data_IF_625775573245
#
_entry.id   IF_625775573245
#
_cell.length_a   1.000
_cell.length_b   1.000
_cell.length_c   1.000
_cell.angle_alpha   90.00
_cell.angle_beta   90.00
_cell.angle_gamma   90.00
#
_symmetry.space_group_name_H-M   'P 1'
#
loop_
_entity.id
_entity.type
_entity.pdbx_description
1 polymer ?
#
# COMPACT_ATOMS: atom_id res chain seq x y z
N UNK A 1 -3.17 -4.94 -10.70
CA UNK A 1 -4.10 -4.28 -9.21
C UNK A 1 -3.49 -3.18 -8.29
N UNK A 2 -3.88 -2.25 -8.36
CA UNK A 2 -3.55 -0.86 -7.94
C UNK A 2 -1.86 -0.59 -7.50
N UNK A 3 -1.32 -0.66 -8.91
CA UNK A 3 0.08 -0.41 -9.41
C UNK A 3 0.09 0.89 -9.76
N UNK A 4 -0.92 1.76 -9.86
CA UNK A 4 -0.95 3.24 -10.18
C UNK A 4 -1.94 3.59 -9.23
N UNK A 5 -1.06 5.51 -8.23
CA UNK A 5 -2.05 5.47 -6.66
C UNK A 5 -1.47 6.93 -7.04
N UNK A 6 -2.70 7.69 -6.85
CA UNK A 6 -2.61 9.07 -6.09
C UNK A 6 -2.96 9.45 -4.78
N UNK A 7 -2.27 10.22 -4.15
CA UNK A 7 -2.39 10.60 -2.86
C UNK A 7 -2.33 11.94 -2.78
N UNK A 8 -3.36 12.93 -2.48
CA UNK A 8 -3.60 14.16 -1.63
C UNK A 8 -4.04 13.97 -0.23
N UNK A 9 -2.89 14.65 0.90
CA UNK A 9 -3.14 14.43 2.43
C UNK A 9 -4.43 15.80 2.90
N UNK A 10 -5.34 15.32 2.96
CA UNK A 10 -6.66 16.07 3.47
C UNK A 10 -6.69 15.67 5.31
N UNK A 11 -5.87 16.60 6.06
CA UNK A 11 -5.56 15.91 7.68
C UNK A 11 -6.48 16.15 8.23
N UNK A 12 -7.80 16.61 7.86
CA UNK A 12 -9.36 16.66 8.85
C UNK A 12 -9.71 15.04 8.54
N UNK A 13 -9.53 14.62 7.17
CA UNK A 13 -9.88 13.09 6.95
C UNK A 13 -9.18 12.12 7.60
N UNK A 14 -7.79 12.24 8.06
CA UNK A 14 -6.91 11.77 9.06
C UNK A 14 -6.73 11.94 10.51
N UNK A 15 -7.31 12.84 10.70
CA UNK A 15 -6.78 13.58 12.12
C UNK A 15 -7.25 13.05 13.56
N UNK A 16 -8.38 12.65 13.09
CA UNK A 16 -8.83 11.61 13.99
C UNK A 16 -8.25 10.16 14.72
N UNK A 17 -7.18 9.68 13.45
CA UNK A 17 -6.49 8.74 13.24
C UNK A 17 -5.16 8.70 13.00
N UNK A 18 -4.62 9.57 12.82
CA UNK A 18 -3.47 9.45 12.28
C UNK A 18 -2.75 10.63 13.46
N UNK A 19 -1.98 10.41 14.68
CA UNK A 19 -2.18 11.57 15.45
C UNK A 19 -0.50 12.61 15.20
N UNK A 20 0.53 12.03 14.50
CA UNK A 20 1.64 12.68 13.94
C UNK A 20 1.59 12.87 12.25
N UNK A 21 1.58 13.70 12.01
CA UNK A 21 1.34 13.72 10.20
C UNK A 21 2.64 14.41 9.55
N UNK A 22 3.52 15.02 10.10
CA UNK A 22 4.54 15.72 9.89
C UNK A 22 5.47 15.31 8.61
N UNK A 23 5.47 14.17 8.58
CA UNK A 23 6.35 13.75 7.26
C UNK A 23 5.23 13.24 5.80
N UNK A 24 3.61 13.29 5.93
CA UNK A 24 2.78 13.14 5.43
C UNK A 24 2.14 14.48 4.95
N UNK A 25 2.10 15.07 6.07
CA UNK A 25 0.96 16.44 5.96
C UNK A 25 0.69 17.52 4.10
N UNK A 26 1.73 17.28 3.77
CA UNK A 26 2.18 18.60 2.60
C UNK A 26 2.99 17.12 0.74
N UNK A 27 2.32 15.91 1.34
CA UNK A 27 2.59 14.87 0.69
C UNK A 27 1.47 14.77 -0.83
N UNK A 28 1.32 15.15 -1.95
CA UNK A 28 1.01 15.38 -2.67
C UNK A 28 1.25 14.54 -4.40
N UNK A 29 0.47 13.59 -4.66
CA UNK A 29 1.00 12.89 -6.16
C UNK A 29 -0.78 12.40 -6.77
N UNK A 30 -0.60 13.19 -8.12
CA UNK A 30 -1.80 13.06 -8.24
C UNK A 30 -1.75 11.37 -9.06
N UNK A 31 -0.45 10.97 -9.33
CA UNK A 31 -0.44 9.78 -10.26
C UNK A 31 1.31 9.28 -9.76
N UNK A 32 1.40 8.17 -9.00
CA UNK A 32 2.74 7.38 -8.91
C UNK A 32 2.59 5.93 -8.99
N UNK A 33 3.76 5.51 -10.35
CA UNK A 33 3.62 4.03 -10.35
C UNK A 33 4.21 3.48 -9.33
N UNK A 34 4.05 2.18 -8.69
CA UNK A 34 4.25 1.73 -7.71
C UNK A 34 6.10 0.87 -8.34
N UNK A 35 6.08 0.61 -9.71
CA UNK A 35 7.16 0.37 -10.57
C UNK A 35 8.40 1.15 -10.38
N UNK A 36 7.94 2.46 -9.79
CA UNK A 36 9.00 3.52 -9.45
C UNK A 36 9.78 3.24 -7.99
N UNK A 37 9.40 2.62 -7.44
CA UNK A 37 9.67 2.43 -6.23
C UNK A 37 10.71 3.50 -5.46
N UNK A 38 9.50 4.14 -5.30
CA UNK A 38 9.69 5.58 -4.44
C UNK A 38 8.83 5.91 -3.27
N UNK A 39 9.52 6.33 -2.58
CA UNK A 39 8.63 6.52 -0.99
C UNK A 39 7.38 6.42 -1.57
N UNK A 40 6.28 5.73 -0.13
CA UNK A 40 4.62 6.49 -0.63
C UNK A 40 4.30 6.61 0.67
N UNK A 41 3.16 7.97 0.86
CA UNK A 41 2.64 7.99 2.22
C UNK A 41 2.16 7.17 3.07
N UNK A 42 2.52 6.29 4.01
CA UNK A 42 1.60 5.22 5.31
C UNK A 42 1.41 5.76 6.59
N UNK A 43 0.61 5.26 7.42
CA UNK A 43 0.15 4.89 8.82
C UNK A 43 0.66 4.25 9.03
N UNK A 44 1.53 3.73 10.38
CA UNK A 44 2.39 3.06 11.29
C UNK A 44 1.81 3.40 12.69
N UNK A 45 1.55 2.25 13.39
CA UNK A 45 1.38 2.01 15.05
C UNK A 45 2.82 2.01 15.60
N UNK A 46 3.14 3.11 16.04
CA UNK A 46 4.40 2.71 17.09
C UNK A 46 4.17 3.07 18.41
N UNK A 47 4.46 2.27 19.42
CA UNK A 47 4.44 2.56 20.86
C UNK A 47 3.21 2.96 20.94
N UNK A 48 2.03 2.61 20.72
CA UNK A 48 0.85 3.05 20.95
C UNK A 48 -0.26 4.18 20.36
N UNK A 49 0.72 5.02 19.51
CA UNK A 49 0.21 5.86 18.69
C UNK A 49 0.52 5.89 17.34
N UNK A 50 -0.66 6.10 16.18
CA UNK A 50 -0.10 6.25 14.87
C UNK A 50 0.39 7.43 14.51
N UNK A 51 1.27 7.02 13.85
CA UNK A 51 2.37 8.06 12.93
C UNK A 51 2.26 7.74 11.67
N UNK A 52 2.28 9.10 10.91
CA UNK A 52 2.36 9.17 9.64
C UNK A 52 4.06 9.16 9.18
N UNK A 53 4.30 8.25 8.18
CA UNK A 53 5.65 7.81 7.72
C UNK A 53 5.62 7.75 6.02
N UNK A 54 6.98 7.93 5.36
CA UNK A 54 6.89 7.49 4.48
C UNK A 54 7.91 6.04 3.92
N UNK A 55 7.32 5.46 3.14
CA UNK A 55 7.73 3.87 2.86
C UNK A 55 7.78 3.39 1.60
N UNK A 56 9.37 3.06 1.12
CA UNK A 56 9.39 2.43 -0.04
C UNK A 56 8.61 1.51 -0.37
N UNK A 57 7.85 2.17 -1.47
CA UNK A 57 6.65 0.98 -1.99
C UNK A 57 7.21 0.11 -2.77
N UNK A 58 7.50 -1.17 -2.01
CA UNK A 58 7.95 -2.87 -2.38
C UNK A 58 8.07 -3.06 -1.06
N UNK A 59 6.97 -3.93 -0.48
CA UNK A 59 7.85 -5.27 0.21
C UNK A 59 8.93 -6.15 -0.02
N UNK A 60 10.05 -5.75 0.95
CA UNK A 60 11.37 -6.53 0.71
C UNK A 60 11.71 -7.61 1.38
N UNK A 61 11.62 -8.74 0.94
CA UNK A 61 11.86 -10.22 1.52
C UNK A 61 13.11 -9.88 2.49
N UNK A 62 12.83 -10.88 4.13
CA UNK A 62 13.77 -10.50 4.29
C UNK A 62 15.35 -11.09 4.08
N UNK A 63 15.14 -12.15 3.39
CA UNK A 63 16.54 -12.77 2.88
C UNK A 63 17.23 -12.10 1.65
N UNK A 64 17.13 -10.59 1.15
CA UNK A 64 17.35 -10.24 0.50
C UNK A 64 18.06 -9.37 1.67
N UNK A 65 19.65 -9.07 1.05
CA UNK A 65 20.54 -8.67 1.56
C UNK A 65 21.45 -7.28 1.45
N UNK A 66 20.93 -7.06 -0.16
CA UNK A 66 21.23 -5.77 -0.70
C UNK A 66 20.47 -5.06 -1.98
N UNK A 67 20.33 -3.79 -1.97
CA UNK A 67 19.71 -2.94 -2.99
C UNK A 67 19.72 -4.26 -4.22
N UNK A 68 21.33 -4.45 -4.78
CA UNK A 68 21.58 -5.40 -6.03
C UNK A 68 20.79 -6.30 -5.98
N UNK A 69 20.79 -7.29 -4.43
CA UNK A 69 20.06 -8.44 -5.02
C UNK A 69 18.11 -8.10 -4.63
N UNK A 70 18.05 -7.18 -4.39
CA UNK A 70 16.61 -6.78 -4.46
C UNK A 70 16.07 -6.48 -5.83
N UNK A 71 16.97 -5.35 -6.90
CA UNK A 71 16.70 -5.22 -8.18
C UNK A 71 17.21 -6.71 -8.91
N UNK A 72 17.43 -7.66 -8.66
CA UNK A 72 18.12 -9.22 -9.21
C UNK A 72 16.32 -9.61 -8.75
N UNK A 73 15.92 -9.61 -7.52
CA UNK A 73 14.77 -10.47 -7.32
C UNK A 73 13.23 -9.68 -8.24
N UNK A 74 13.15 -8.35 -8.13
CA UNK A 74 12.43 -7.63 -9.21
C UNK A 74 12.50 -8.21 -10.75
N UNK A 75 12.92 -8.94 -11.49
CA UNK A 75 12.62 -9.88 -12.64
C UNK A 75 12.30 -11.12 -12.05
N UNK A 76 12.18 -11.36 -11.04
CA UNK A 76 11.14 -12.65 -10.70
C UNK A 76 9.81 -12.48 -10.26
N UNK A 77 9.52 -11.57 -9.77
CA UNK A 77 8.65 -11.50 -8.80
C UNK A 77 8.37 -9.98 -8.42
N UNK A 78 7.13 -9.29 -8.07
CA UNK A 78 6.50 -8.39 -7.54
C UNK A 78 5.99 -8.33 -6.18
N UNK A 79 6.51 -7.00 -5.18
CA UNK A 79 5.86 -6.90 -3.77
C UNK A 79 5.22 -5.96 -3.57
N UNK A 80 4.91 -5.38 -4.41
CA UNK A 80 3.79 -3.89 -4.44
C UNK A 80 2.79 -4.19 -3.89
N UNK A 81 1.84 -5.40 -3.89
CA UNK A 81 1.18 -5.98 -3.40
C UNK A 81 1.12 -7.12 -2.86
N UNK A 82 -0.01 -7.44 -1.99
CA UNK A 82 0.19 -8.56 -1.20
C UNK A 82 -1.18 -9.33 -1.38
N UNK A 83 -1.47 -10.66 -1.42
CA UNK A 83 -3.19 -10.75 -1.80
C UNK A 83 -3.50 -11.35 -0.07
N UNK A 84 -4.89 -11.02 0.65
CA UNK A 84 -5.29 -11.20 1.37
C UNK A 84 -5.27 -12.56 1.77
N UNK A 85 -5.97 -13.15 0.87
CA UNK A 85 -6.21 -14.54 1.02
C UNK A 85 -4.75 -15.65 1.42
N UNK A 86 -3.77 -15.03 0.59
CA UNK A 86 -2.35 -15.63 1.15
C UNK A 86 -1.27 -15.03 1.80
N UNK A 87 -1.51 -14.26 2.61
CA UNK A 87 -0.90 -12.98 3.51
C UNK A 87 -0.92 -14.11 4.74
N UNK A 88 -1.19 -14.95 5.37
CA UNK A 88 -1.18 -15.58 6.47
C UNK A 88 -0.37 -17.09 6.06
N UNK A 89 -0.10 -16.95 4.62
CA UNK A 89 0.53 -18.52 5.10
C UNK A 89 2.13 -18.00 3.64
N UNK A 90 1.44 -16.91 3.46
CA UNK A 90 2.75 -16.60 2.35
C UNK A 90 4.38 -16.41 3.57
N UNK A 91 5.37 -17.04 2.42
CA UNK A 91 6.94 -17.02 3.61
C UNK A 91 7.34 -15.51 3.08
N UNK A 92 6.93 -14.93 2.62
CA UNK A 92 7.23 -13.14 2.53
C UNK A 92 6.46 -12.75 3.62
N UNK A 93 4.98 -12.75 3.44
CA UNK A 93 4.10 -11.55 4.10
C UNK A 93 3.64 -12.01 5.96
N UNK A 94 3.66 -13.18 5.95
CA UNK A 94 3.12 -14.25 7.24
C UNK A 94 3.60 -13.45 8.25
N UNK A 95 4.89 -12.83 8.43
CA UNK A 95 5.03 -12.46 9.79
C UNK A 95 5.07 -10.97 10.09
N UNK A 96 4.46 -10.42 9.09
CA UNK A 96 4.38 -8.94 8.47
C UNK A 96 2.88 -8.69 8.55
N UNK A 97 1.99 -9.94 8.15
CA UNK A 97 0.75 -9.80 8.74
C UNK A 97 0.39 -9.59 10.21
N UNK A 98 1.13 -10.74 10.85
CA UNK A 98 0.30 -10.11 12.21
C UNK A 98 0.90 -9.34 12.90
N UNK A 99 1.99 -8.82 12.96
CA UNK A 99 2.53 -7.90 13.27
C UNK A 99 3.08 -6.57 12.99
N UNK A 100 3.11 -5.94 11.72
CA UNK A 100 3.32 -5.17 11.16
C UNK A 100 2.83 -4.59 9.96
N UNK A 101 1.47 -4.24 10.77
CA UNK A 101 0.06 -3.65 9.70
C UNK A 101 0.62 -2.05 9.60
N UNK A 102 0.40 -1.56 8.21
CA UNK A 102 0.38 -0.19 7.99
C UNK A 102 -1.00 0.13 7.46
N UNK A 103 -1.24 1.58 7.31
CA UNK A 103 -2.36 2.26 6.32
C UNK A 103 -1.65 2.95 5.21
N UNK A 104 -1.79 2.18 4.21
CA UNK A 104 -1.53 3.29 2.98
C UNK A 104 -2.92 4.23 2.37
N UNK A 105 -2.16 5.72 2.62
CA UNK A 105 -2.84 6.59 2.17
C UNK A 105 -3.02 6.84 0.80
N UNK A 106 -3.90 7.44 0.31
CA UNK A 106 -4.59 7.55 -1.04
C UNK A 106 -5.96 8.96 -1.44
N UNK A 107 -5.55 9.14 -2.45
CA UNK A 107 -6.97 9.71 -2.62
C UNK A 107 -7.41 9.51 -4.03
N UNK A 108 -6.89 8.36 -4.48
CA UNK A 108 -7.47 7.07 -6.21
C UNK A 108 -6.47 6.57 -6.47
N UNK A 109 -6.68 5.52 -6.78
CA UNK A 109 -6.09 4.61 -7.96
C UNK A 109 -6.57 4.27 -9.04
N UNK A 110 -5.59 3.81 -10.36
CA UNK A 110 -5.71 3.81 -11.76
C UNK A 110 -5.65 2.07 -11.85
N UNK A 111 -7.02 1.69 -12.58
CA UNK A 111 -6.88 0.64 -13.21
C UNK A 111 -7.51 0.69 -14.94
N UNK A 112 -7.31 -0.53 -15.54
CA UNK A 112 -8.04 -0.60 -16.63
C UNK A 112 -8.74 -1.69 -16.99
N UNK A 113 -10.01 -1.21 -17.85
CA UNK A 113 -10.85 -2.05 -18.10
C UNK A 113 -10.50 -2.36 -19.44
N UNK A 114 -10.54 -3.80 -19.54
CA UNK A 114 -10.06 -4.46 -20.85
C UNK A 114 -11.33 -4.51 -21.57
N UNK A 115 -11.54 -4.22 -23.00
CA UNK A 115 -12.78 -4.82 -23.67
C UNK A 115 -12.34 -4.40 -24.94
N UNK A 116 -12.47 -5.24 -25.71
CA UNK A 116 -12.62 -5.74 -27.45
C UNK A 116 -11.00 -5.28 -27.81
N UNK A 117 -10.04 -6.02 -26.70
CA UNK A 117 -8.94 -6.08 -27.14
C UNK A 117 -8.20 -4.36 -26.37
N UNK A 118 -8.86 -3.84 -26.21
CA UNK A 118 -8.26 -2.13 -25.12
C UNK A 118 -8.48 -2.20 -24.22
N UNK A 119 -7.47 -1.51 -23.71
CA UNK A 119 -7.22 -1.06 -22.22
C UNK A 119 -7.98 -0.03 -21.78
N UNK A 120 -8.40 0.25 -21.16
CA UNK A 120 -9.30 1.77 -20.81
C UNK A 120 -9.13 1.82 -18.85
N UNK A 121 -7.98 3.05 -19.13
CA UNK A 121 -7.95 3.85 -17.89
C UNK A 121 -9.67 4.28 -17.32
N UNK A 122 -9.03 3.76 -15.56
CA UNK A 122 -10.54 4.07 -14.97
C UNK A 122 -10.11 4.67 -13.74
N UNK A 123 -9.63 5.79 -13.01
CA UNK A 123 -9.25 6.52 -12.03
C UNK A 123 -10.65 6.28 -10.67
N UNK A 124 -9.88 5.47 -9.80
CA UNK A 124 -11.03 4.65 -9.06
C UNK A 124 -11.10 5.94 -7.74
N UNK A 125 -11.99 6.38 -6.94
CA UNK A 125 -12.11 7.18 -5.69
C UNK A 125 -13.02 7.29 -4.87
N UNK A 126 -13.01 6.99 -3.90
CA UNK A 126 -14.18 7.61 -2.75
C UNK A 126 -15.25 8.40 -2.91
N UNK A 127 -16.62 8.50 -2.81
CA UNK A 127 -17.24 9.07 -2.81
C UNK A 127 -17.46 10.10 -1.71
N UNK A 128 -17.00 11.96 -2.13
CA UNK A 128 -17.46 12.33 -0.49
C UNK A 128 -16.21 12.36 0.50
N UNK A 129 -15.02 11.49 -0.08
CA UNK A 129 -13.48 11.63 0.26
C UNK A 129 -12.67 11.63 -0.23
N UNK A 130 -11.50 12.67 0.27
CA UNK A 130 -10.09 12.96 -0.58
C UNK A 130 -8.99 12.16 -0.01
N UNK A 131 -9.23 11.98 0.95
CA UNK A 131 -7.87 10.89 1.35
C UNK A 131 -8.94 9.80 2.09
N UNK A 132 -8.65 8.31 1.96
CA UNK A 132 -8.47 7.47 2.69
C UNK A 132 -7.44 6.65 2.52
N UNK A 133 -7.52 5.23 2.93
CA UNK A 133 -6.66 4.43 3.47
C UNK A 133 -6.77 3.08 3.06
N UNK A 134 -6.14 2.40 2.70
CA UNK A 134 -5.92 0.69 1.94
C UNK A 134 -5.12 0.19 3.19
N UNK A 135 -5.29 -1.22 3.29
CA UNK A 135 -5.10 -2.28 4.46
C UNK A 135 -3.20 -2.33 3.83
N UNK A 136 -2.29 -2.25 4.56
CA UNK A 136 -0.80 -2.59 3.95
C UNK A 136 -0.45 -3.24 5.04
N UNK A 137 1.00 -3.75 4.59
CA UNK A 137 1.76 -4.17 5.72
C UNK A 137 3.23 -3.72 5.60
N UNK A 138 4.29 -3.84 6.16
CA UNK A 138 5.20 -2.97 6.55
C UNK A 138 6.53 -3.61 7.10
N UNK A 139 7.87 -3.82 6.83
CA UNK A 139 9.13 -4.26 7.35
C UNK A 139 9.82 -3.30 7.24
N UNK A 140 10.61 -2.68 8.36
CA UNK A 140 12.19 -2.48 8.16
C UNK A 140 12.93 -3.42 7.61
N UNK A 141 14.11 -3.17 6.78
CA UNK A 141 14.98 -3.77 6.12
C UNK A 141 16.48 -2.87 5.36
N UNK A 142 17.54 -3.24 6.08
CA UNK A 142 18.17 -3.11 6.09
C UNK A 142 19.66 -2.80 4.78
N UNK A 143 19.75 -2.65 3.98
CA UNK A 143 20.38 -2.76 3.31
C UNK A 143 22.44 -3.03 4.20
N UNK A 144 22.93 -4.69 3.98
CA UNK A 144 23.83 -4.94 4.62
C UNK A 144 25.14 -4.54 4.05
N UNK A 145 24.99 -3.69 2.69
CA UNK A 145 26.30 -2.86 2.10
C UNK A 145 26.28 -1.64 2.46
N UNK A 146 25.34 -0.78 2.69
CA UNK A 146 25.58 0.68 2.47
C UNK A 146 25.15 0.69 4.21
N UNK A 147 24.35 0.10 5.02
CA UNK A 147 23.82 0.28 6.19
C UNK A 147 22.41 0.97 6.14
N UNK A 148 21.91 1.76 5.43
CA UNK A 148 20.69 1.97 5.14
C UNK A 148 19.47 1.30 5.61
N UNK A 149 18.63 2.34 6.16
CA UNK A 149 17.48 1.59 6.40
C UNK A 149 15.87 1.86 6.37
N UNK A 150 15.15 1.18 5.49
CA UNK A 150 14.49 1.35 5.01
C UNK A 150 12.61 0.85 5.60
N UNK A 151 12.11 1.75 5.53
CA UNK A 151 10.63 1.29 5.87
C UNK A 151 10.19 0.57 4.69
N UNK A 152 9.75 -0.15 4.33
CA UNK A 152 9.42 -1.35 2.87
C UNK A 152 7.69 -1.72 2.92
N UNK A 153 6.87 -1.37 2.14
CA UNK A 153 5.79 -1.52 2.15
C UNK A 153 4.88 -2.12 0.79
N UNK A 154 3.80 -3.00 1.26
CA UNK A 154 3.24 -3.52 0.15
C UNK A 154 1.68 -3.61 0.37
N UNK A 155 0.38 -3.13 -0.75
CA UNK A 155 -0.79 -2.65 -0.37
C UNK A 155 -1.66 -4.21 -0.40
N UNK A 156 -2.48 -4.59 0.46
CA UNK A 156 -3.29 -5.66 1.00
C UNK A 156 -3.96 -5.72 -0.25
N UNK A 157 -4.27 -6.53 -1.04
CA UNK A 157 -5.27 -6.83 -2.17
C UNK A 157 -6.49 -8.18 -1.63
N UNK A 158 -7.78 -7.94 -2.43
CA UNK A 158 -8.85 -8.99 -1.75
C UNK A 158 -9.26 -9.33 -3.35
N UNK A 159 -10.37 -9.67 -3.42
CA UNK A 159 -11.47 -9.92 -4.86
C UNK A 159 -12.10 -9.00 -4.57
N UNK A 160 -12.41 -8.55 -6.33
CA UNK A 160 -13.00 -7.56 -6.80
C UNK A 160 -14.46 -7.82 -6.59
N UNK A 161 -15.20 -6.37 -5.74
CA UNK A 161 -16.59 -6.48 -5.56
C UNK A 161 -17.19 -5.75 -7.33
N UNK A 162 -18.80 -5.74 -7.00
CA UNK A 162 -19.30 -6.08 -8.37
C UNK A 162 -18.97 -4.68 -8.85
N UNK A 163 -18.40 -3.56 -8.91
CA UNK A 163 -17.55 -2.41 -9.74
C UNK A 163 -16.49 -2.91 -10.10
N UNK A 164 -15.56 -3.05 -9.17
CA UNK A 164 -13.90 -3.60 -9.84
C UNK A 164 -14.11 -4.67 -10.49
N UNK A 165 -15.05 -5.85 -10.10
CA UNK A 165 -15.12 -6.78 -11.47
C UNK A 165 -15.17 -6.15 -13.06
N UNK A 166 -15.83 -5.03 -13.09
CA UNK A 166 -16.42 -4.68 -14.05
C UNK A 166 -15.00 -3.42 -14.99
N UNK A 167 -14.34 -3.07 -13.47
CA UNK A 167 -13.35 -1.80 -14.20
C UNK A 167 -11.38 -2.87 -14.26
N UNK A 168 -11.62 -3.53 -13.47
CA UNK A 168 -10.17 -4.36 -13.11
C UNK A 168 -10.81 -5.97 -13.62
N UNK A 169 -11.19 -6.44 -15.12
CA UNK A 169 -11.74 -7.17 -15.63
C UNK A 169 -11.13 -8.55 -15.94
N UNK A 170 -9.67 -8.52 -15.49
CA UNK A 170 -8.98 -9.40 -16.12
C UNK A 170 -8.24 -10.39 -15.10
N UNK A 171 -8.13 -9.63 -13.86
CA UNK A 171 -7.63 -10.63 -12.39
C UNK A 171 -8.81 -10.50 -11.76
N UNK A 172 -9.82 -9.45 -11.33
CA UNK A 172 -11.04 -9.30 -10.60
C UNK A 172 -10.62 -9.18 -8.99
N UNK A 173 -9.26 -8.24 -9.04
CA UNK A 173 -9.03 -7.98 -7.39
C UNK A 173 -9.11 -6.44 -7.26
N UNK A 174 -9.03 -5.83 -5.92
CA UNK A 174 -9.30 -4.94 -5.43
C UNK A 174 -8.66 -4.27 -4.35
N UNK A 175 -7.71 -2.71 -3.91
CA UNK A 175 -7.26 -3.07 -2.86
C UNK A 175 -8.20 -3.24 -1.22
N UNK A 176 -7.92 -3.42 -0.18
CA UNK A 176 -8.71 -3.71 0.97
C UNK A 176 -8.64 -2.17 1.37
N UNK A 177 -9.93 -1.48 0.95
CA UNK A 177 -10.10 -0.32 1.41
C UNK A 177 -10.99 -0.27 2.98
N UNK A 178 -10.32 0.40 3.97
CA UNK A 178 -10.95 0.50 5.08
C UNK A 178 -12.01 1.80 5.55
N UNK A 179 -12.80 1.67 6.46
CA UNK A 179 -13.55 2.75 6.63
C UNK A 179 -12.46 3.32 8.45
N UNK A 180 -12.65 3.70 9.02
CA UNK A 180 -12.41 4.66 10.19
C UNK A 180 -12.26 3.53 11.65
N UNK A 181 -13.11 3.37 11.15
CA UNK A 181 -13.08 1.97 12.80
C UNK A 181 -12.27 0.79 12.17
N UNK A 182 -12.30 0.17 11.34
CA UNK A 182 -11.54 -0.61 10.70
C UNK A 182 -10.06 -0.27 10.87
N UNK A 183 -10.02 1.09 10.57
CA UNK A 183 -8.32 1.48 10.59
C UNK A 183 -8.02 1.64 11.94
N UNK A 184 -9.01 2.31 12.77
CA UNK A 184 -8.72 2.64 13.92
C UNK A 184 -8.02 1.38 15.23
N UNK A 185 -7.63 1.87 16.23
CA UNK A 185 -6.19 1.25 17.03
C UNK A 185 -7.41 -0.36 17.76
N UNK A 186 -9.05 0.12 17.48
CA UNK A 186 -9.80 -1.82 18.09
C UNK A 186 -9.46 -2.37 16.84
N UNK A 187 -9.72 -2.34 15.63
CA UNK A 187 -9.65 -2.91 14.37
C UNK A 187 -8.51 -3.36 13.95
N UNK A 188 -7.29 -3.26 15.22
CA UNK A 188 -5.87 -4.03 15.17
C UNK A 188 -5.58 -4.96 16.34
N UNK A 189 -6.83 -5.74 16.43
CA UNK A 189 -6.43 -6.77 17.03
C UNK A 189 -6.13 -7.66 16.53
#
# INVERSE_FOLDING_TARGET
MCYYNGVKVKLKEISGLIEDTKLIENFERDLQSGFEYQLFPVAMKKKGHTKGELAHWEFIPFWYKSMKEVEEGRKKYTTLNAQGEKLLTSKIYKEAAHERRCLVLSSGFYEWRHYKGVAYPYHIRLKDRETFYMAGIYRQWTDELSGETLNTTAIVTTDANPLMKQVHNSKERMPVILNDELASIKGFK
#
